data_IF_307297242969
#
_entry.id   IF_307297242969
#
_cell.length_a   1.000
_cell.length_b   1.000
_cell.length_c   1.000
_cell.angle_alpha   90.00
_cell.angle_beta   90.00
_cell.angle_gamma   90.00
#
_symmetry.space_group_name_H-M   'P 1'
#
loop_
_entity.id
_entity.type
_entity.pdbx_description
1 polymer ?
#
# COMPACT_ATOMS: atom_id res chain seq x y z
N UNK A 1 12.12 7.24 -24.55
CA UNK A 1 11.39 5.99 -23.82
C UNK A 1 12.45 5.27 -22.37
N UNK A 2 12.01 5.56 -21.51
CA UNK A 2 12.95 6.08 -20.35
C UNK A 2 12.20 5.93 -18.75
N UNK A 3 10.81 5.55 -19.22
CA UNK A 3 9.83 5.55 -17.62
C UNK A 3 10.14 3.83 -17.05
N UNK A 4 10.36 2.75 -17.73
CA UNK A 4 10.33 1.57 -17.05
C UNK A 4 11.90 1.18 -15.76
N UNK A 5 12.44 1.78 -15.65
CA UNK A 5 13.67 1.71 -14.90
C UNK A 5 13.77 2.51 -13.42
N UNK A 6 12.68 2.40 -13.03
CA UNK A 6 12.81 2.68 -11.01
C UNK A 6 12.06 1.75 -10.50
N UNK A 7 11.67 0.44 -11.09
CA UNK A 7 10.95 -0.57 -10.15
C UNK A 7 11.80 -1.78 -9.28
N UNK A 8 13.02 -1.39 -9.07
CA UNK A 8 14.44 -2.06 -9.29
C UNK A 8 15.59 -1.52 -7.97
N UNK A 9 14.85 -0.99 -7.26
CA UNK A 9 15.80 -0.60 -6.24
C UNK A 9 15.99 -0.26 -4.63
N UNK A 10 15.12 -0.87 -4.59
CA UNK A 10 15.68 -1.31 -2.76
C UNK A 10 14.75 -2.78 -2.32
N UNK A 11 15.16 -4.06 -2.69
CA UNK A 11 15.15 -5.20 -2.02
C UNK A 11 14.39 -5.38 -0.79
N UNK A 12 14.34 -4.21 0.11
CA UNK A 12 13.53 -4.36 1.18
C UNK A 12 11.97 -4.77 0.90
N UNK A 13 11.69 -6.07 1.57
CA UNK A 13 10.53 -6.17 2.30
C UNK A 13 9.66 -5.37 2.98
N UNK A 14 8.46 -4.98 2.67
CA UNK A 14 7.61 -4.02 3.93
C UNK A 14 6.59 -4.74 4.89
N UNK A 15 7.19 -5.32 5.58
CA UNK A 15 6.30 -5.94 6.70
C UNK A 15 5.47 -5.03 7.43
N UNK A 16 4.60 -5.93 7.56
CA UNK A 16 3.57 -4.84 8.96
C UNK A 16 2.18 -5.79 9.63
N UNK A 17 1.29 -5.29 10.04
CA UNK A 17 0.66 -6.10 10.45
C UNK A 17 -0.88 -5.65 10.67
N UNK A 18 -1.85 -5.84 10.12
CA UNK A 18 -3.60 -5.59 9.75
C UNK A 18 -4.71 -6.53 11.08
N UNK A 19 -4.84 -5.80 11.54
CA UNK A 19 -5.81 -6.50 12.41
C UNK A 19 -5.48 -7.84 12.98
N UNK A 20 -3.70 -8.12 13.60
CA UNK A 20 -3.18 -9.53 13.50
C UNK A 20 -2.59 -10.03 12.54
N UNK A 21 -3.37 -10.06 11.61
CA UNK A 21 -2.77 -10.52 10.31
C UNK A 21 -1.66 -10.07 9.55
N UNK A 22 -0.18 -11.18 9.64
CA UNK A 22 0.78 -10.51 9.04
C UNK A 22 0.91 -10.10 7.52
N UNK A 23 1.51 -8.90 7.07
CA UNK A 23 1.59 -8.98 5.23
C UNK A 23 3.13 -8.52 5.05
N UNK A 24 3.43 -9.15 3.87
CA UNK A 24 4.97 -9.18 3.50
C UNK A 24 4.70 -8.65 2.39
N UNK A 25 5.21 -7.65 2.10
CA UNK A 25 5.41 -6.80 0.55
C UNK A 25 6.78 -7.06 -0.16
N UNK A 26 6.56 -7.74 -1.53
CA UNK A 26 8.11 -7.57 -2.31
C UNK A 26 8.25 -5.97 -2.72
N UNK A 27 6.91 -5.65 -3.37
CA UNK A 27 6.91 -4.50 -3.97
C UNK A 27 5.86 -3.53 -3.87
N UNK A 28 6.40 -2.61 -3.42
CA UNK A 28 5.32 -1.74 -3.13
C UNK A 28 5.29 -0.51 -3.53
N UNK A 29 4.42 0.19 -4.42
CA UNK A 29 4.65 1.65 -5.37
C UNK A 29 4.22 2.85 -4.24
N UNK A 30 5.53 3.41 -4.10
CA UNK A 30 5.91 4.50 -2.74
C UNK A 30 4.55 5.56 -2.75
N UNK A 31 3.68 6.11 -4.09
CA UNK A 31 2.38 6.12 -3.81
C UNK A 31 1.11 5.73 -2.97
N UNK A 32 1.63 4.02 -3.11
CA UNK A 32 0.47 3.07 -2.37
C UNK A 32 0.16 3.85 -0.83
N UNK A 33 -1.27 4.28 -1.25
CA UNK A 33 -2.03 4.48 0.51
C UNK A 33 -2.70 2.59 1.33
N UNK A 34 -2.68 3.29 2.48
CA UNK A 34 -2.75 2.40 3.07
C UNK A 34 -4.29 1.82 2.67
N UNK A 35 -5.44 3.03 2.51
CA UNK A 35 -6.76 2.48 2.01
C UNK A 35 -6.93 2.13 1.16
N UNK A 36 -5.77 2.10 0.15
CA UNK A 36 -5.95 1.44 -1.08
C UNK A 36 -5.62 0.28 -0.72
N UNK A 37 -4.35 -0.46 -0.17
CA UNK A 37 -4.02 -1.59 -0.07
C UNK A 37 -4.92 -2.02 1.00
N UNK A 38 -5.68 -1.76 2.14
CA UNK A 38 -6.65 -2.62 2.57
C UNK A 38 -8.19 -2.63 1.88
N UNK A 39 -8.25 -1.69 0.78
CA UNK A 39 -9.43 -1.64 -0.19
C UNK A 39 -9.34 -3.02 -1.18
N UNK A 40 -7.81 -3.25 -1.68
CA UNK A 40 -7.65 -3.59 -2.63
C UNK A 40 -6.96 -5.32 -2.56
N UNK A 41 -6.06 -5.22 -1.47
CA UNK A 41 -5.09 -6.20 -1.06
C UNK A 41 -5.34 -7.18 -0.35
N UNK A 42 -6.52 -6.90 0.54
CA UNK A 42 -7.33 -7.55 2.06
C UNK A 42 -8.66 -7.25 1.94
N UNK A 43 -9.19 -8.53 2.49
CA UNK A 43 -11.09 -8.99 2.84
C UNK A 43 -11.37 -7.56 3.69
N UNK A 44 -10.65 -6.69 3.96
CA UNK A 44 -11.58 -5.47 4.50
C UNK A 44 -11.77 -4.45 4.00
N UNK A 45 -13.26 -4.42 3.93
CA UNK A 45 -13.73 -3.52 2.50
C UNK A 45 -14.41 -2.57 2.99
N UNK A 46 -14.79 -2.32 4.82
CA UNK A 46 -15.45 -1.73 5.33
C UNK A 46 -14.92 -0.23 5.20
N UNK A 47 -13.67 -0.23 5.05
CA UNK A 47 -13.00 1.11 5.45
C UNK A 47 -13.50 1.84 4.10
N UNK A 48 -13.87 3.10 4.45
CA UNK A 48 -14.11 4.33 3.51
C UNK A 48 -13.32 5.73 3.13
N UNK A 49 -13.34 5.78 1.87
CA UNK A 49 -12.42 7.35 1.61
C UNK A 49 -13.95 8.03 1.76
N UNK A 50 -13.97 9.69 2.31
CA UNK A 50 -14.56 10.58 2.47
C UNK A 50 -13.35 11.69 1.14
N UNK A 51 -13.45 12.58 1.77
CA UNK A 51 -12.54 13.47 1.03
C UNK A 51 -11.12 13.18 0.48
N UNK A 52 -10.77 12.43 1.53
CA UNK A 52 -9.12 11.99 1.39
C UNK A 52 -8.31 13.06 1.63
N UNK A 53 -8.57 14.20 2.27
CA UNK A 53 -7.90 15.18 2.95
C UNK A 53 -7.93 15.06 4.07
N UNK A 54 -6.68 15.43 4.91
CA UNK A 54 -6.73 15.46 6.14
C UNK A 54 -7.46 17.15 7.09
N UNK A 55 -8.41 17.22 7.91
CA UNK A 55 -8.87 18.58 7.80
C UNK A 55 -8.12 18.73 9.20
N UNK A 56 -7.36 20.40 8.38
CA UNK A 56 -6.69 20.56 9.39
C UNK A 56 -6.93 21.26 10.25
#
# INVERSE_FOLDING_TARGET
MEEEKEREKNSSSLVFAVNGQRFELSSVISSTTVLEFLRTHTPFKSVKLGCGEEIL
#
